data_IF_226662210139
#
_entry.id   IF_226662210139
#
_cell.length_a   1.000
_cell.length_b   1.000
_cell.length_c   1.000
_cell.angle_alpha   90.00
_cell.angle_beta   90.00
_cell.angle_gamma   90.00
#
_symmetry.space_group_name_H-M   'P 1'
#
loop_
_entity.id
_entity.type
_entity.pdbx_description
1 polymer ?
#
# COMPACT_ATOMS: atom_id res chain seq x y z
N UNK A 1 8.67 -14.75 -1.35
CA UNK A 1 7.52 -15.19 -0.66
C UNK A 1 6.92 -14.06 0.36
N UNK A 2 5.53 -13.71 0.41
CA UNK A 2 5.23 -12.37 0.64
C UNK A 2 5.09 -12.35 1.94
N UNK A 3 5.01 -11.02 2.55
CA UNK A 3 5.28 -10.84 4.29
C UNK A 3 3.45 -10.29 4.06
N UNK A 4 3.07 -10.59 5.38
CA UNK A 4 1.52 -10.37 5.39
C UNK A 4 2.20 -9.99 7.21
N UNK A 5 1.71 -8.63 7.40
CA UNK A 5 1.32 -8.20 9.00
C UNK A 5 0.61 -6.98 9.17
N UNK A 6 -0.18 -6.72 10.17
CA UNK A 6 -0.27 -4.81 10.75
C UNK A 6 0.72 -4.32 11.58
N UNK A 7 0.58 -3.16 11.37
CA UNK A 7 1.42 -2.35 12.50
C UNK A 7 0.69 -1.21 12.66
N UNK A 8 1.36 -0.45 13.54
CA UNK A 8 0.51 0.91 13.79
C UNK A 8 1.18 2.43 13.04
N UNK A 9 0.55 3.07 13.19
CA UNK A 9 1.09 4.19 12.28
C UNK A 9 1.76 5.09 13.81
N UNK A 10 2.79 5.63 13.78
CA UNK A 10 3.83 5.44 14.64
C UNK A 10 3.83 7.24 14.27
N UNK A 11 3.35 8.72 15.39
CA UNK A 11 3.56 9.79 15.00
C UNK A 11 4.88 10.20 14.83
N UNK A 12 5.13 11.12 13.78
CA UNK A 12 6.02 11.64 13.34
C UNK A 12 5.78 13.29 13.28
N UNK A 13 6.66 13.91 13.61
CA UNK A 13 6.04 15.63 13.45
C UNK A 13 4.79 15.73 14.06
N UNK A 14 4.47 17.27 13.68
CA UNK A 14 3.07 17.71 13.67
C UNK A 14 1.95 16.38 12.88
N UNK A 15 2.09 16.88 11.64
CA UNK A 15 1.41 16.48 10.63
C UNK A 15 0.91 15.14 10.16
N UNK A 16 2.10 14.40 10.54
CA UNK A 16 2.77 12.87 9.91
C UNK A 16 2.65 11.81 10.76
N UNK A 17 2.47 10.50 9.91
CA UNK A 17 2.90 9.25 10.56
C UNK A 17 3.83 8.69 9.82
N UNK A 18 4.40 7.73 10.68
CA UNK A 18 5.86 7.06 10.09
C UNK A 18 4.90 5.36 10.21
N UNK A 19 4.94 4.69 9.08
CA UNK A 19 5.08 3.34 8.71
C UNK A 19 6.58 2.51 8.54
N UNK A 20 6.37 1.97 10.10
CA UNK A 20 7.89 1.04 10.29
C UNK A 20 8.13 -0.16 9.29
N UNK A 21 8.95 -0.14 8.36
CA UNK A 21 9.42 -1.02 7.39
C UNK A 21 10.20 -2.28 8.02
N UNK A 22 9.29 -3.32 8.23
CA UNK A 22 10.20 -4.59 8.75
C UNK A 22 11.38 -4.74 8.40
N UNK A 23 12.23 -5.21 9.41
CA UNK A 23 13.67 -5.56 8.84
C UNK A 23 13.95 -6.89 7.54
N UNK A 24 12.63 -7.30 7.86
CA UNK A 24 12.83 -8.69 6.38
C UNK A 24 12.73 -8.01 5.36
N UNK A 25 12.43 -6.53 5.17
CA UNK A 25 12.34 -5.74 3.57
C UNK A 25 13.82 -5.28 3.19
N UNK A 26 14.41 -5.51 2.33
CA UNK A 26 15.33 -4.72 1.63
C UNK A 26 15.07 -3.29 1.15
N UNK A 27 15.77 -2.45 1.56
CA UNK A 27 15.69 -1.24 1.54
C UNK A 27 16.72 -0.30 1.22
N UNK A 28 16.14 0.76 0.27
CA UNK A 28 17.54 1.58 -0.26
C UNK A 28 17.36 2.77 0.86
N UNK A 29 18.15 3.74 0.04
CA UNK A 29 18.66 5.09 0.85
C UNK A 29 17.33 6.17 1.28
N UNK A 30 16.15 5.94 0.45
CA UNK A 30 14.79 6.47 0.02
C UNK A 30 14.05 5.39 -0.44
N UNK A 31 12.51 5.93 -0.19
CA UNK A 31 11.41 4.79 -0.65
C UNK A 31 10.41 5.97 -1.40
N UNK A 32 10.27 5.50 -2.38
CA UNK A 32 9.02 5.73 -3.70
C UNK A 32 8.07 5.40 -3.32
N UNK A 33 6.81 6.40 -2.96
CA UNK A 33 5.66 6.10 -2.93
C UNK A 33 4.46 6.77 -3.74
N UNK A 34 3.33 6.09 -3.84
CA UNK A 34 1.96 6.83 -4.40
C UNK A 34 1.09 6.41 -3.56
N UNK A 35 0.42 7.49 -3.40
CA UNK A 35 -0.71 6.66 -2.55
C UNK A 35 -1.95 7.68 -2.77
N UNK A 36 -3.14 7.20 -2.65
CA UNK A 36 -4.63 7.87 -2.33
C UNK A 36 -5.12 6.95 -1.34
N UNK A 37 -6.76 6.13 -1.64
CA UNK A 37 -6.65 4.88 -0.45
C UNK A 37 -6.03 4.13 -0.22
N UNK A 38 -5.09 3.59 -1.13
CA UNK A 38 -4.34 1.96 -1.49
C UNK A 38 -2.86 3.15 -1.49
N UNK A 39 -1.94 2.60 -0.66
CA UNK A 39 -0.58 2.92 -0.67
C UNK A 39 0.24 2.15 -1.27
N UNK A 40 1.20 2.18 -2.39
CA UNK A 40 2.59 1.28 -2.99
C UNK A 40 3.69 2.11 -2.78
N UNK A 41 4.50 0.95 -2.33
CA UNK A 41 5.48 1.83 -1.71
C UNK A 41 6.48 1.43 -2.19
N UNK A 42 7.80 1.62 -2.88
CA UNK A 42 8.67 0.94 -3.35
C UNK A 42 9.94 1.06 -2.09
N UNK A 43 10.50 0.34 -1.75
CA UNK A 43 11.43 0.64 -0.30
C UNK A 43 12.72 0.47 -0.73
N UNK A 44 12.69 0.67 -2.20
CA UNK A 44 14.12 0.47 -2.64
C UNK A 44 14.51 1.77 -3.55
N UNK A 45 13.17 2.43 -3.27
CA UNK A 45 13.28 3.54 -4.70
C UNK A 45 14.03 3.64 -5.75
N UNK A 46 14.06 2.79 -6.38
CA UNK A 46 14.44 2.29 -7.37
C UNK A 46 13.52 2.79 -9.24
N UNK A 47 11.89 2.58 -8.55
CA UNK A 47 10.51 3.47 -9.20
C UNK A 47 10.10 4.85 -9.50
N UNK A 48 10.05 5.11 -10.22
CA UNK A 48 10.01 6.63 -10.48
C UNK A 48 8.36 7.24 -9.67
N UNK A 49 8.42 7.95 -9.34
CA UNK A 49 6.73 8.56 -8.40
C UNK A 49 5.89 8.57 -9.56
N UNK A 50 6.09 9.15 -10.69
CA UNK A 50 4.88 8.93 -11.96
C UNK A 50 4.64 7.45 -12.20
N UNK A 51 5.44 6.88 -12.60
CA UNK A 51 5.46 5.21 -13.07
C UNK A 51 4.69 4.72 -11.70
N UNK A 52 4.61 5.02 -10.97
CA UNK A 52 4.35 3.93 -9.66
C UNK A 52 2.75 4.29 -9.21
N UNK A 53 2.23 6.25 -9.05
CA UNK A 53 1.61 6.36 -9.27
C UNK A 53 0.48 6.27 -10.64
N UNK A 54 0.89 5.95 -11.81
CA UNK A 54 0.62 5.15 -13.07
C UNK A 54 -0.16 4.02 -12.93
N UNK A 55 0.97 3.18 -12.32
CA UNK A 55 0.52 1.81 -12.48
C UNK A 55 -0.47 1.13 -10.99
N UNK A 56 -0.30 2.15 -9.61
CA UNK A 56 -1.30 2.28 -9.09
C UNK A 56 -2.99 2.27 -9.41
N UNK A 57 -2.83 3.81 -10.28
CA UNK A 57 -4.09 3.95 -10.56
C UNK A 57 -4.80 3.35 -11.85
N UNK A 58 -3.98 2.44 -12.16
CA UNK A 58 -4.43 2.02 -14.13
C UNK A 58 -4.63 0.57 -13.40
N UNK A 59 -4.08 -0.07 -12.89
CA UNK A 59 -3.79 -1.75 -12.36
C UNK A 59 -4.38 -2.11 -11.17
N UNK A 60 -3.94 -1.59 -9.87
CA UNK A 60 -3.74 -2.06 -8.67
C UNK A 60 -5.47 -1.58 -8.34
N UNK A 61 -6.10 -0.30 -8.04
CA UNK A 61 -6.68 0.49 -7.46
C UNK A 61 -8.51 0.02 -8.15
N UNK A 62 -8.11 -0.22 -9.52
CA UNK A 62 -9.54 -0.48 -10.12
C UNK A 62 -10.49 -1.95 -10.02
N UNK A 63 -8.97 -2.79 -10.06
CA UNK A 63 -9.06 -4.04 -9.94
C UNK A 63 -9.24 -4.77 -8.34
N UNK A 64 -8.79 -4.03 -7.51
CA UNK A 64 -8.80 -4.56 -5.90
C UNK A 64 -10.05 -3.65 -5.40
N UNK A 65 -10.54 -2.75 -5.82
CA UNK A 65 -12.17 -2.46 -5.24
C UNK A 65 -13.22 -3.26 -6.12
N UNK A 66 -12.86 -3.91 -6.93
CA UNK A 66 -14.09 -4.58 -7.59
C UNK A 66 -13.90 -5.96 -6.64
N UNK A 67 -12.58 -6.40 -6.75
CA UNK A 67 -12.79 -7.71 -5.73
C UNK A 67 -13.34 -7.16 -4.18
N UNK A 68 -12.73 -6.24 -3.62
CA UNK A 68 -13.11 -5.99 -2.05
C UNK A 68 -15.14 -6.06 -2.44
N UNK A 69 -15.43 -5.39 -3.16
CA UNK A 69 -16.95 -5.42 -3.14
C UNK A 69 -17.56 -6.80 -3.33
N UNK A 70 -16.94 -7.97 -4.22
CA UNK A 70 -17.43 -8.92 -4.43
C UNK A 70 -17.46 -9.55 -3.06
N UNK A 71 -16.42 -9.19 -2.62
CA UNK A 71 -16.45 -10.06 -0.87
C UNK A 71 -17.62 -9.86 0.32
N UNK A 72 -17.72 -8.35 -0.10
CA UNK A 72 -18.77 -7.65 0.78
C UNK A 72 -20.25 -8.38 0.32
N UNK A 73 -20.56 -8.56 -1.19
CA UNK A 73 -21.83 -9.22 -1.15
C UNK A 73 -21.83 -10.60 -0.90
N UNK A 74 -20.92 -10.97 -0.97
CA UNK A 74 -20.80 -12.59 -0.90
C UNK A 74 -21.18 -12.93 0.59
N UNK A 75 -20.04 -12.00 1.75
CA UNK A 75 -20.21 -12.15 3.21
C UNK A 75 -21.54 -11.81 3.58
N UNK A 76 -22.48 -10.39 3.18
CA UNK A 76 -23.67 -10.30 3.05
C UNK A 76 -25.05 -11.42 2.99
N UNK A 77 -24.77 -12.41 2.22
CA UNK A 77 -25.73 -13.41 2.22
C UNK A 77 -25.72 -14.49 3.04
N UNK A 78 -24.60 -14.74 4.21
CA UNK A 78 -24.03 -15.53 5.24
C UNK A 78 -24.52 -14.90 6.56
N UNK A 79 -25.27 -14.13 6.74
CA UNK A 79 -25.92 -13.17 7.82
C UNK A 79 -27.54 -13.76 7.98
#
# INVERSE_FOLDING_TARGET
MGLKTRRANVKHGKYSRALILPAAIEKGKESTLAANRLMLVDPRGEISPEDLLEFLEKYVEPQFWAWIKTKEEQGDRSG
#
